data_IF_308865221560
#
_entry.id   IF_308865221560
#
_cell.length_a   1.000
_cell.length_b   1.000
_cell.length_c   1.000
_cell.angle_alpha   90.00
_cell.angle_beta   90.00
_cell.angle_gamma   90.00
#
_symmetry.space_group_name_H-M   'P 1'
#
loop_
_entity.id
_entity.type
_entity.pdbx_description
1 polymer ?
#
# COMPACT_ATOMS: atom_id res chain seq x y z
N UNK A 1 11.22 -12.51 -15.87
CA UNK A 1 9.70 -13.28 -15.33
C UNK A 1 8.51 -13.22 -15.43
N UNK A 2 8.65 -11.63 -16.36
CA UNK A 2 6.85 -11.12 -17.24
C UNK A 2 6.71 -12.51 -18.17
N UNK A 3 7.27 -12.86 -18.66
CA UNK A 3 7.18 -13.80 -20.22
C UNK A 3 6.73 -14.74 -19.72
N UNK A 4 7.48 -15.78 -18.98
CA UNK A 4 7.03 -16.77 -18.27
C UNK A 4 5.78 -17.07 -17.60
N UNK A 5 5.55 -15.75 -16.68
CA UNK A 5 4.10 -15.51 -16.19
C UNK A 5 2.95 -15.38 -17.17
N UNK A 6 3.15 -14.91 -18.48
CA UNK A 6 1.65 -14.81 -19.29
C UNK A 6 1.59 -15.68 -20.17
N UNK A 7 2.97 -17.01 -19.79
CA UNK A 7 2.41 -18.55 -20.26
C UNK A 7 1.11 -19.29 -19.78
N UNK A 8 0.86 -18.49 -18.44
CA UNK A 8 -0.03 -19.46 -17.81
C UNK A 8 -1.43 -18.46 -18.54
N UNK A 9 -1.58 -17.52 -19.38
CA UNK A 9 -2.60 -16.82 -19.79
C UNK A 9 -3.10 -18.10 -21.16
N UNK A 10 -4.03 -18.13 -21.70
CA UNK A 10 -4.76 -19.27 -23.14
C UNK A 10 -5.43 -18.23 -24.14
N UNK A 11 -4.79 -16.75 -23.67
CA UNK A 11 -5.09 -15.80 -24.53
C UNK A 11 -7.01 -15.56 -24.81
N UNK A 12 -7.42 -16.32 -23.59
CA UNK A 12 -9.15 -15.56 -23.12
C UNK A 12 -8.63 -15.56 -21.65
N UNK A 13 -8.51 -16.51 -20.87
CA UNK A 13 -8.45 -16.54 -19.19
C UNK A 13 -6.85 -16.80 -18.85
N UNK A 14 -6.70 -17.03 -17.47
CA UNK A 14 -5.70 -17.30 -16.92
C UNK A 14 -5.95 -18.75 -16.57
N UNK A 15 -4.75 -19.79 -16.87
CA UNK A 15 -5.18 -20.99 -16.41
C UNK A 15 -5.47 -21.57 -15.26
N UNK A 16 -6.14 -22.36 -15.32
CA UNK A 16 -6.64 -22.97 -13.74
C UNK A 16 -7.17 -22.09 -12.64
N UNK A 17 -7.17 -20.65 -13.16
CA UNK A 17 -8.91 -19.70 -12.14
C UNK A 17 -9.49 -20.38 -11.82
N UNK A 18 -10.11 -20.00 -10.62
CA UNK A 18 -11.29 -21.04 -10.06
C UNK A 18 -12.47 -20.22 -11.02
N UNK A 19 -13.54 -21.12 -11.26
CA UNK A 19 -14.86 -20.87 -11.80
C UNK A 19 -15.94 -20.14 -10.94
N UNK A 20 -15.84 -20.27 -9.57
CA UNK A 20 -16.34 -19.54 -8.31
C UNK A 20 -14.67 -19.12 -8.17
N UNK A 21 -14.73 -17.38 -7.93
CA UNK A 21 -14.16 -16.90 -7.35
C UNK A 21 -13.94 -16.72 -6.58
N UNK A 22 -14.15 -17.44 -5.11
CA UNK A 22 -14.07 -17.29 -4.07
C UNK A 22 -12.38 -16.63 -3.47
N UNK A 23 -12.77 -16.28 -2.23
CA UNK A 23 -11.61 -16.17 -1.29
C UNK A 23 -10.89 -16.91 -1.29
N UNK A 24 -10.66 -18.27 -1.09
CA UNK A 24 -9.61 -19.60 -1.31
C UNK A 24 -9.24 -19.87 -2.04
N UNK A 25 -9.85 -20.53 -3.44
CA UNK A 25 -9.94 -20.81 -4.22
C UNK A 25 -9.08 -19.67 -5.23
N UNK A 26 -8.83 -18.16 -4.97
CA UNK A 26 -8.58 -17.07 -5.97
C UNK A 26 -6.80 -17.66 -4.88
N UNK A 27 -6.93 -16.73 -3.51
CA UNK A 27 -5.84 -17.39 -2.60
C UNK A 27 -4.90 -18.50 -3.11
N UNK A 28 -5.27 -19.67 -3.02
CA UNK A 28 -4.43 -21.15 -3.93
C UNK A 28 -3.99 -21.00 -5.53
N UNK A 29 -4.98 -19.77 -6.23
CA UNK A 29 -4.19 -19.67 -7.66
C UNK A 29 -3.46 -19.22 -7.82
N UNK A 30 -3.08 -17.82 -6.81
CA UNK A 30 -2.30 -16.69 -7.00
C UNK A 30 -1.01 -17.04 -6.53
N UNK A 31 -1.31 -18.21 -5.32
CA UNK A 31 -0.05 -18.78 -4.65
C UNK A 31 0.68 -20.26 -5.72
N UNK A 32 0.09 -20.33 -6.14
CA UNK A 32 0.36 -21.84 -7.19
C UNK A 32 1.27 -20.72 -8.18
N UNK A 33 0.65 -19.93 -8.88
CA UNK A 33 1.29 -19.11 -9.78
C UNK A 33 2.33 -18.40 -9.32
N UNK A 34 2.84 -17.60 -8.27
CA UNK A 34 3.80 -17.29 -7.85
C UNK A 34 4.95 -18.86 -7.25
N UNK A 35 4.45 -19.76 -7.21
CA UNK A 35 5.26 -20.60 -6.52
C UNK A 35 5.95 -21.05 -8.05
N UNK A 36 5.02 -20.89 -9.09
CA UNK A 36 5.91 -21.93 -10.46
C UNK A 36 6.61 -20.51 -10.95
N UNK A 37 5.97 -19.25 -10.80
CA UNK A 37 6.49 -18.43 -11.65
C UNK A 37 7.42 -17.36 -11.35
N UNK A 38 7.46 -16.91 -9.57
CA UNK A 38 8.66 -15.83 -9.12
C UNK A 38 9.35 -16.59 -8.15
N UNK A 39 9.46 -17.99 -7.93
CA UNK A 39 9.98 -18.70 -7.13
C UNK A 39 11.59 -17.96 -6.53
N UNK A 40 12.17 -17.30 -8.14
CA UNK A 40 13.22 -16.49 -7.94
C UNK A 40 13.49 -15.27 -7.18
N UNK A 41 12.21 -14.49 -7.46
CA UNK A 41 11.96 -13.47 -7.01
C UNK A 41 12.64 -13.09 -5.66
N UNK A 42 13.01 -12.04 -5.34
CA UNK A 42 13.33 -11.56 -4.08
C UNK A 42 12.51 -11.33 -3.12
N UNK A 43 11.30 -11.30 -3.38
CA UNK A 43 10.02 -10.76 -2.36
C UNK A 43 9.01 -11.98 -2.88
N UNK A 44 8.47 -12.50 -1.28
CA UNK A 44 7.27 -13.77 -1.90
C UNK A 44 6.05 -13.77 -1.35
N UNK A 45 4.95 -14.10 -1.83
CA UNK A 45 3.64 -13.77 -1.65
C UNK A 45 3.10 -14.69 -0.66
N UNK A 46 2.80 -14.30 0.49
CA UNK A 46 2.72 -14.92 1.86
C UNK A 46 0.79 -14.20 2.21
N UNK A 47 0.04 -15.71 2.54
CA UNK A 47 -1.07 -15.38 3.39
C UNK A 47 -1.09 -16.18 4.51
N UNK A 48 -2.43 -15.33 5.30
CA UNK A 48 -2.77 -15.49 6.61
C UNK A 48 -3.87 -16.68 6.63
N UNK A 49 -4.18 -17.41 7.50
CA UNK A 49 -5.00 -18.22 7.82
C UNK A 49 -5.89 -17.71 8.60
N UNK A 50 -5.13 -17.05 9.95
CA UNK A 50 -5.63 -16.09 10.51
C UNK A 50 -5.19 -15.04 11.14
N UNK A 51 -5.92 -14.02 11.96
CA UNK A 51 -5.31 -12.71 12.34
C UNK A 51 -4.11 -12.84 13.51
N UNK A 52 -3.90 -14.40 14.38
CA UNK A 52 -2.92 -14.30 15.06
C UNK A 52 -1.44 -14.49 14.60
N UNK A 53 -1.43 -14.91 13.09
CA UNK A 53 0.08 -15.24 12.55
C UNK A 53 0.56 -14.04 12.30
N UNK A 54 0.12 -12.85 12.68
CA UNK A 54 1.03 -11.37 13.09
C UNK A 54 0.95 -11.34 14.21
N UNK A 55 2.28 -10.36 14.49
CA UNK A 55 2.51 -10.87 16.07
C UNK A 55 2.17 -9.23 16.64
N UNK A 56 1.44 -8.58 16.36
CA UNK A 56 0.95 -7.24 16.26
C UNK A 56 -0.88 -7.55 16.62
N UNK A 57 -1.15 -8.66 16.19
CA UNK A 57 -2.75 -8.72 16.13
C UNK A 57 -3.47 -8.30 15.63
N UNK A 58 -3.28 -7.05 14.69
CA UNK A 58 -3.94 -6.33 14.14
C UNK A 58 -5.25 -5.99 12.87
N UNK A 59 -5.38 -7.87 12.54
CA UNK A 59 -5.97 -8.24 11.59
C UNK A 59 -5.58 -9.04 11.00
N UNK A 60 -6.07 -10.37 9.92
CA UNK A 60 -5.71 -10.74 8.93
C UNK A 60 -5.67 -10.67 7.35
N UNK A 61 -4.39 -10.04 7.07
CA UNK A 61 -4.30 -10.18 5.66
C UNK A 61 -4.26 -11.36 4.72
N UNK A 62 -4.79 -10.66 3.97
CA UNK A 62 -5.65 -12.10 3.04
C UNK A 62 -4.03 -12.38 1.97
N UNK A 63 -3.65 -11.41 1.60
CA UNK A 63 -2.22 -11.58 0.98
C UNK A 63 -1.35 -10.74 0.87
N UNK A 64 0.00 -10.46 1.30
CA UNK A 64 0.98 -10.03 1.19
C UNK A 64 2.26 -10.03 0.75
N UNK A 65 3.34 -9.25 0.33
CA UNK A 65 4.65 -9.60 0.46
C UNK A 65 5.64 -8.77 1.32
N UNK A 66 6.38 -9.30 1.84
CA UNK A 66 7.08 -9.05 3.07
C UNK A 66 8.90 -9.35 2.81
N UNK A 67 9.60 -8.34 3.04
CA UNK A 67 11.01 -8.51 2.92
C UNK A 67 11.55 -9.95 3.64
N UNK A 68 12.52 -10.93 2.65
CA UNK A 68 12.87 -12.00 3.52
C UNK A 68 13.55 -12.35 4.89
N UNK A 69 12.86 -13.31 5.68
CA UNK A 69 12.94 -13.33 6.98
C UNK A 69 14.19 -13.66 7.25
N UNK A 70 14.98 -13.36 8.11
CA UNK A 70 16.05 -14.06 9.26
C UNK A 70 15.64 -15.79 8.90
N UNK A 71 15.97 -16.64 9.13
CA UNK A 71 15.26 -17.76 9.26
C UNK A 71 14.96 -18.01 10.63
N UNK A 72 13.49 -18.90 10.62
CA UNK A 72 12.70 -19.45 12.04
C UNK A 72 11.25 -19.07 12.51
N UNK A 73 11.24 -17.96 12.07
CA UNK A 73 10.16 -17.03 12.69
C UNK A 73 8.67 -17.59 11.98
N UNK A 74 8.29 -18.25 13.11
CA UNK A 74 6.54 -18.53 12.71
C UNK A 74 5.69 -17.71 12.21
N UNK A 75 5.95 -16.30 12.79
CA UNK A 75 5.28 -15.31 13.23
C UNK A 75 5.45 -14.11 11.86
N UNK A 76 4.55 -13.26 11.51
CA UNK A 76 4.73 -12.45 10.30
C UNK A 76 4.44 -10.84 11.12
N UNK A 77 5.49 -10.07 11.19
CA UNK A 77 5.26 -8.52 11.78
C UNK A 77 5.13 -7.36 10.62
N UNK A 78 4.33 -6.67 10.65
CA UNK A 78 4.19 -5.58 9.94
C UNK A 78 5.18 -4.93 9.47
N UNK A 79 5.92 -4.92 9.92
CA UNK A 79 8.25 -4.17 10.10
C UNK A 79 8.10 -4.78 8.63
N UNK A 80 7.93 -6.09 8.10
CA UNK A 80 8.47 -6.65 6.98
C UNK A 80 7.97 -6.49 5.70
N UNK A 81 6.17 -6.10 6.20
CA UNK A 81 5.24 -6.39 5.28
C UNK A 81 5.77 -5.06 4.05
N UNK A 82 5.74 -5.29 2.99
CA UNK A 82 6.16 -4.53 1.61
C UNK A 82 4.62 -3.80 0.47
N UNK A 83 3.60 -4.73 0.72
CA UNK A 83 2.49 -5.20 -0.25
C UNK A 83 1.83 -5.62 0.30
N UNK A 84 0.66 -5.08 0.34
CA UNK A 84 -0.73 -5.46 0.75
C UNK A 84 -2.16 -6.20 -0.19
N UNK A 85 -2.58 -7.25 -0.32
CA UNK A 85 -3.31 -7.58 -1.17
C UNK A 85 -4.87 -8.04 -0.49
N UNK A 86 -6.01 -7.41 -0.99
CA UNK A 86 -7.17 -7.76 -0.09
C UNK A 86 -8.30 -8.36 -1.23
N UNK A 87 -8.59 -9.88 -1.06
CA UNK A 87 -9.65 -10.89 -1.43
C UNK A 87 -10.85 -10.47 -1.55
N UNK A 88 -11.56 -10.67 -2.49
CA UNK A 88 -13.12 -10.73 -2.35
C UNK A 88 -13.43 -11.31 -3.38
N UNK A 89 -14.53 -11.93 -3.15
CA UNK A 89 -15.47 -13.15 -3.77
C UNK A 89 -15.94 -12.33 -4.98
N UNK A 90 -16.37 -11.26 -4.96
CA UNK A 90 -17.25 -10.38 -6.20
C UNK A 90 -16.69 -8.94 -6.56
N UNK A 91 -16.81 -8.29 -6.77
CA UNK A 91 -16.80 -7.04 -7.29
C UNK A 91 -18.27 -6.35 -6.52
N UNK A 92 -18.32 -5.38 -5.57
CA UNK A 92 -19.77 -5.06 -5.45
C UNK A 92 -19.03 -3.20 -4.91
N UNK A 93 -19.78 -2.15 -5.89
CA UNK A 93 -19.88 -1.32 -5.49
C UNK A 93 -20.27 -0.63 -4.16
N UNK A 94 -21.45 -1.11 -3.38
CA UNK A 94 -21.77 -0.98 -2.67
C UNK A 94 -21.25 -0.98 -0.99
N UNK A 95 -20.30 -2.17 -1.58
CA UNK A 95 -19.11 -2.58 -0.33
C UNK A 95 -18.10 -1.95 -0.88
N UNK A 96 -17.43 -1.05 -1.74
CA UNK A 96 -16.36 -0.86 -1.81
C UNK A 96 -15.99 0.25 -0.65
N UNK A 97 -16.99 1.24 -0.06
CA UNK A 97 -16.01 1.77 0.92
C UNK A 97 -15.54 0.86 2.37
N UNK A 98 -16.55 -0.51 3.08
CA UNK A 98 -15.56 -1.51 3.30
C UNK A 98 -14.75 -2.49 2.88
N UNK A 99 -14.64 -2.29 1.93
CA UNK A 99 -13.10 -3.48 1.57
C UNK A 99 -12.11 -2.27 1.64
N UNK A 100 -12.21 -1.01 0.86
CA UNK A 100 -11.45 -0.10 1.21
C UNK A 100 -11.36 0.49 2.79
N UNK A 101 -11.63 0.51 3.73
CA UNK A 101 -11.48 0.07 5.11
C UNK A 101 -10.85 -0.60 5.36
N UNK A 102 -10.95 -1.82 4.72
CA UNK A 102 -10.13 -3.37 5.12
C UNK A 102 -8.98 -2.98 4.62
N UNK A 103 -8.36 -2.54 3.74
CA UNK A 103 -7.22 -2.25 2.95
C UNK A 103 -6.56 -1.56 3.92
N UNK A 104 -7.20 -0.56 4.30
CA UNK A 104 -6.70 1.00 4.79
C UNK A 104 -5.99 0.61 6.28
N UNK A 105 -6.78 -0.40 6.60
CA UNK A 105 -6.45 -0.73 8.79
C UNK A 105 -5.19 -1.35 8.61
N UNK A 106 -4.89 -2.19 7.05
CA UNK A 106 -3.86 -2.70 7.18
C UNK A 106 -2.23 -1.85 6.69
N UNK A 107 -3.00 -0.69 5.56
CA UNK A 107 -1.59 -0.45 5.32
C UNK A 107 -1.57 0.85 6.45
N UNK A 108 -1.91 1.02 7.57
CA UNK A 108 -2.16 2.07 9.11
C UNK A 108 -1.09 1.17 9.22
N UNK A 109 -1.54 0.14 9.50
CA UNK A 109 -0.74 -0.84 10.48
C UNK A 109 0.83 -0.72 9.70
N UNK A 110 1.01 -0.64 8.44
CA UNK A 110 2.05 -0.73 7.98
C UNK A 110 2.75 0.65 7.89
N UNK A 111 2.67 1.63 8.06
CA UNK A 111 2.86 2.77 8.33
C UNK A 111 3.05 2.94 9.71
N UNK A 112 2.51 2.25 11.09
CA UNK A 112 3.13 2.01 12.10
C UNK A 112 3.80 1.87 12.50
N UNK A 113 4.59 0.92 11.70
CA UNK A 113 5.50 -0.64 12.53
C UNK A 113 6.55 0.23 11.28
N UNK A 114 6.55 0.83 10.05
CA UNK A 114 7.52 1.42 9.47
C UNK A 114 7.25 2.54 8.94
N UNK A 115 7.87 3.58 10.17
CA UNK A 115 7.39 5.47 10.01
C UNK A 115 8.12 5.80 9.56
N UNK A 116 9.21 4.94 8.37
CA UNK A 116 10.21 5.69 7.37
C UNK A 116 9.47 5.74 6.37
N UNK A 117 8.91 4.63 6.07
CA UNK A 117 8.27 4.37 5.31
C UNK A 117 7.12 5.45 4.29
N UNK A 118 7.66 5.54 2.57
CA UNK A 118 6.68 7.17 1.59
C UNK A 118 5.54 6.80 1.38
N UNK A 119 5.47 5.48 0.74
CA UNK A 119 3.75 5.26 0.55
C UNK A 119 4.18 3.16 0.66
N UNK A 120 2.80 2.98 0.56
CA UNK A 120 2.80 1.27 0.68
C UNK A 120 1.86 0.90 -0.94
N UNK A 121 2.62 0.18 -1.54
CA UNK A 121 1.35 -0.06 -2.42
C UNK A 121 0.61 -1.64 -2.09
N UNK A 122 -0.67 -1.50 -2.58
CA UNK A 122 -2.11 -2.31 -2.44
C UNK A 122 -1.97 -2.65 -3.55
N UNK A 123 -3.32 -3.85 -3.17
CA UNK A 123 -4.58 -3.89 -4.18
C UNK A 123 -5.54 -4.84 -3.47
N UNK A 124 -6.27 -4.46 -4.70
CA UNK A 124 -7.39 -5.60 -4.07
C UNK A 124 -8.09 -6.29 -5.31
N UNK A 125 -8.27 -7.21 -5.10
CA UNK A 125 -8.68 -8.89 -6.01
C UNK A 125 -10.29 -9.61 -5.73
N UNK A 126 -11.43 -8.73 -6.52
CA UNK A 126 -12.71 -8.72 -6.60
C UNK A 126 -12.82 -9.71 -7.51
N UNK A 127 -13.19 -10.95 -7.17
CA UNK A 127 -13.31 -11.80 -8.57
C UNK A 127 -12.30 -12.05 -9.45
N UNK A 128 -12.63 -11.34 -10.69
CA UNK A 128 -11.51 -11.40 -11.89
C UNK A 128 -11.03 -9.89 -11.58
N UNK A 129 -12.14 -8.81 -11.22
CA UNK A 129 -11.59 -7.57 -10.78
C UNK A 129 -10.61 -6.91 -9.98
N UNK A 130 -9.70 -6.55 -10.40
CA UNK A 130 -8.66 -5.80 -9.90
C UNK A 130 -8.25 -4.45 -10.05
N UNK A 131 -7.57 -4.08 -9.05
CA UNK A 131 -7.41 -2.55 -8.56
C UNK A 131 -5.67 -2.58 -8.20
N UNK A 132 -4.94 -1.78 -8.12
CA UNK A 132 -3.93 -1.53 -7.68
C UNK A 132 -4.18 -0.14 -6.90
N UNK A 133 -3.22 0.21 -6.03
CA UNK A 133 -3.44 1.03 -5.32
C UNK A 133 -1.71 1.79 -4.91
N UNK A 134 -1.60 2.84 -4.48
CA UNK A 134 -0.68 3.51 -3.49
C UNK A 134 -1.56 4.42 -2.75
N UNK A 135 -0.66 3.86 -1.64
CA UNK A 135 -1.36 4.94 -0.35
C UNK A 135 -0.39 5.48 -0.11
N UNK A 136 0.30 6.73 0.15
CA UNK A 136 0.67 7.70 0.71
C UNK A 136 0.00 8.16 2.33
N UNK A 137 1.04 9.07 2.92
CA UNK A 137 0.40 9.63 4.11
C UNK A 137 -0.63 10.49 3.85
N UNK A 138 -0.84 10.93 2.70
CA UNK A 138 -2.34 12.40 2.28
C UNK A 138 -3.14 11.55 1.56
N UNK A 139 -3.24 10.10 1.46
CA UNK A 139 -4.56 9.22 0.93
C UNK A 139 -3.94 8.45 0.00
N UNK A 140 -4.47 8.15 -1.18
CA UNK A 140 -4.89 6.66 -2.07
C UNK A 140 -4.79 7.03 -3.25
N UNK A 141 -4.56 6.80 -4.18
CA UNK A 141 -4.50 6.52 -5.59
C UNK A 141 -4.69 5.34 -5.94
N UNK A 142 -5.68 5.20 -6.91
CA UNK A 142 -5.60 4.00 -7.21
C UNK A 142 -5.15 3.92 -9.57
N UNK A 143 -5.20 2.75 -9.51
CA UNK A 143 -4.98 2.75 -11.25
C UNK A 143 -6.04 2.48 -11.77
N UNK A 144 -7.49 2.79 -11.06
CA UNK A 144 -8.72 2.44 -11.56
C UNK A 144 -8.74 0.56 -11.55
N UNK A 145 -9.93 0.24 -12.02
CA UNK A 145 -10.08 -1.63 -11.93
C UNK A 145 -10.32 -1.87 -13.10
N UNK A 146 -9.27 -3.30 -13.32
CA UNK A 146 -9.97 -3.59 -15.05
C UNK A 146 -10.15 -5.09 -14.50
N UNK A 147 -10.08 -5.92 -15.12
CA UNK A 147 -10.17 -7.63 -15.54
C UNK A 147 -9.07 -8.08 -15.68
N UNK A 148 -8.73 -8.88 -14.93
CA UNK A 148 -7.21 -9.77 -15.20
C UNK A 148 -7.40 -10.75 -16.36
N UNK A 149 -8.75 -10.87 -16.46
CA UNK A 149 -8.64 -11.78 -17.78
C UNK A 149 -8.29 -11.51 -19.04
N UNK A 150 -8.84 -9.92 -19.51
CA UNK A 150 -8.79 -9.12 -20.59
C UNK A 150 -7.63 -8.71 -20.52
N UNK A 151 -7.15 -8.35 -19.35
CA UNK A 151 -6.05 -7.05 -19.31
C UNK A 151 -4.70 -8.08 -18.54
N UNK A 152 -4.73 -9.31 -19.12
CA UNK A 152 -3.38 -10.24 -18.50
C UNK A 152 -2.10 -9.31 -18.19
N UNK A 153 -1.71 -8.35 -19.27
CA UNK A 153 -0.26 -7.84 -18.95
C UNK A 153 -0.29 -7.04 -17.99
N UNK A 154 -1.27 -6.26 -17.01
CA UNK A 154 -1.43 -5.49 -16.00
C UNK A 154 -1.29 -6.13 -14.78
N UNK A 155 -2.09 -7.58 -14.65
CA UNK A 155 -1.75 -8.72 -13.61
C UNK A 155 -0.46 -9.01 -13.69
N UNK A 156 -0.36 -9.47 -14.84
CA UNK A 156 1.77 -10.09 -15.01
C UNK A 156 2.39 -9.34 -14.70
N UNK A 157 2.46 -7.87 -15.19
CA UNK A 157 3.15 -6.54 -14.68
C UNK A 157 3.12 -6.67 -13.22
N UNK A 158 2.08 -6.36 -12.64
CA UNK A 158 1.68 -5.92 -11.02
C UNK A 158 2.10 -7.14 -9.75
N UNK A 159 2.26 -8.17 -10.31
CA UNK A 159 2.61 -9.64 -9.79
C UNK A 159 4.20 -10.06 -9.59
N UNK A 160 5.12 -9.13 -10.81
CA UNK A 160 6.20 -9.29 -10.94
C UNK A 160 6.87 -8.09 -10.35
N UNK A 161 6.28 -6.97 -10.65
CA UNK A 161 6.64 -5.74 -10.12
C UNK A 161 6.82 -5.89 -8.31
N UNK A 162 5.60 -6.55 -7.75
CA UNK A 162 5.89 -6.43 -6.64
C UNK A 162 6.65 -7.53 -6.06
N UNK A 163 6.94 -8.38 -6.58
CA UNK A 163 8.02 -9.44 -6.04
C UNK A 163 9.53 -9.48 -6.49
N UNK A 164 9.89 -7.96 -7.61
CA UNK A 164 10.74 -7.88 -7.97
C UNK A 164 11.15 -6.46 -7.78
N UNK A 165 10.48 -5.14 -7.43
CA UNK A 165 10.72 -4.02 -7.33
C UNK A 165 11.64 -3.67 -6.30
N UNK A 166 12.73 -3.01 -6.36
CA UNK A 166 13.59 -2.71 -5.31
C UNK A 166 13.33 -1.80 -4.04
N UNK A 167 13.78 -1.78 -3.42
CA UNK A 167 13.47 -0.92 -2.03
C UNK A 167 13.65 0.27 -2.25
N UNK A 168 13.87 0.99 -3.20
CA UNK A 168 13.44 2.01 -3.75
C UNK A 168 12.72 2.69 -4.47
N UNK A 169 12.38 1.32 -5.45
CA UNK A 169 10.95 1.60 -5.98
C UNK A 169 9.95 0.80 -4.82
N UNK A 170 10.05 0.58 -4.10
CA UNK A 170 9.08 0.14 -2.48
C UNK A 170 8.80 1.13 -1.97
N UNK A 171 9.87 2.25 -2.19
CA UNK A 171 10.35 3.52 -1.57
C UNK A 171 9.93 3.25 -0.21
N UNK A 172 10.66 2.45 0.40
CA UNK A 172 11.50 2.37 1.85
C UNK A 172 12.78 3.42 1.61
N UNK A 173 12.41 4.19 3.08
CA UNK A 173 13.48 5.33 3.38
C UNK A 173 14.92 4.52 3.41
N UNK A 174 16.07 4.97 2.66
CA UNK A 174 16.97 4.33 2.24
C UNK A 174 18.25 5.70 3.39
N UNK A 175 17.79 6.57 3.39
CA UNK A 175 18.43 7.69 3.87
C UNK A 175 18.05 7.49 5.77
N UNK A 176 17.36 6.91 6.62
CA UNK A 176 17.32 6.86 7.91
C UNK A 176 18.01 5.25 7.71
N UNK A 177 19.00 5.81 8.48
CA UNK A 177 19.72 4.36 9.38
C UNK A 177 19.56 4.27 10.56
N UNK A 178 18.84 3.40 10.98
CA UNK A 178 18.64 2.64 12.70
C UNK A 178 19.86 2.31 13.78
N UNK A 179 20.18 3.05 14.00
CA UNK A 179 21.69 2.95 14.93
C UNK A 179 20.88 2.51 16.09
N UNK A 180 21.31 1.51 16.38
CA UNK A 180 21.29 0.37 18.02
C UNK A 180 19.99 -0.12 18.39
N UNK A 181 19.22 -0.58 17.19
CA UNK A 181 17.81 -1.27 17.41
C UNK A 181 16.71 -0.39 17.87
N UNK A 182 17.27 0.55 18.17
CA UNK A 182 16.19 1.66 18.58
C UNK A 182 14.71 1.98 17.31
N UNK A 183 13.98 0.96 17.45
CA UNK A 183 12.80 1.48 16.58
C UNK A 183 12.04 2.83 16.81
N UNK A 184 12.68 3.86 16.07
CA UNK A 184 11.88 5.01 16.26
C UNK A 184 10.39 4.40 15.67
N UNK A 185 9.60 4.39 17.05
CA UNK A 185 7.51 4.36 16.99
C UNK A 185 7.71 5.55 16.01
N UNK A 186 8.15 6.40 15.90
CA UNK A 186 7.02 7.57 15.33
C UNK A 186 8.16 8.81 14.45
N UNK A 187 8.08 8.97 12.99
CA UNK A 187 8.88 9.94 12.73
C UNK A 187 8.21 11.49 13.23
N UNK A 188 8.63 12.38 14.13
CA UNK A 188 8.16 13.36 14.42
C UNK A 188 8.69 13.94 13.53
N UNK A 189 8.21 14.55 12.50
CA UNK A 189 8.18 15.46 11.62
C UNK A 189 6.93 16.38 10.89
N UNK A 190 7.45 17.85 10.79
CA UNK A 190 6.34 18.23 10.64
C UNK A 190 5.97 17.47 9.04
N UNK A 191 5.12 16.34 9.07
CA UNK A 191 4.71 16.00 7.44
C UNK A 191 4.08 16.83 7.01
N UNK A 192 4.64 17.43 5.64
CA UNK A 192 3.99 18.79 4.90
C UNK A 192 4.49 18.53 3.62
N UNK A 193 2.80 17.86 2.79
CA UNK A 193 3.17 17.46 1.33
C UNK A 193 2.41 18.96 0.83
N UNK A 194 3.35 19.80 -0.13
CA UNK A 194 2.68 20.54 -0.63
C UNK A 194 2.95 20.49 -2.47
N UNK A 195 1.77 21.22 -2.88
CA UNK A 195 1.64 20.99 -4.35
C UNK A 195 1.86 22.39 -4.51
N UNK A 196 2.68 22.76 -6.00
CA UNK A 196 1.94 24.20 -6.23
C UNK A 196 0.82 24.28 -7.16
N UNK A 197 -0.15 25.08 -7.32
CA UNK A 197 -1.30 25.18 -8.42
C UNK A 197 -0.85 26.29 -9.38
N UNK A 198 -1.83 26.17 -10.55
CA UNK A 198 -1.62 26.58 -12.13
C UNK A 198 -1.51 27.76 -11.62
N UNK A 199 -2.06 28.48 -10.72
CA UNK A 199 -2.54 30.01 -10.38
C UNK A 199 -1.15 30.47 -9.46
N UNK A 200 0.02 29.52 -9.00
CA UNK A 200 1.46 30.03 -8.47
C UNK A 200 0.79 30.25 -6.72
N UNK A 201 -0.61 29.23 -6.42
CA UNK A 201 -0.40 29.25 -5.13
C UNK A 201 0.03 28.41 -4.49
N UNK A 202 0.22 27.35 -3.57
CA UNK A 202 0.64 26.33 -2.61
C UNK A 202 -1.08 25.37 -1.78
N UNK A 203 -0.93 24.41 -2.61
CA UNK A 203 -1.77 23.92 -1.77
C UNK A 203 -0.91 22.98 -0.62
N UNK A 204 -1.20 23.28 1.02
CA UNK A 204 -0.30 22.32 1.58
C UNK A 204 -1.50 21.85 2.29
N UNK A 205 -1.23 20.46 2.57
CA UNK A 205 -1.32 19.24 3.59
C UNK A 205 -0.55 19.03 4.48
N UNK A 206 -0.71 19.14 6.15
CA UNK A 206 -0.45 18.99 7.11
C UNK A 206 -0.91 18.25 7.75
N UNK A 207 -0.05 17.39 8.45
CA UNK A 207 -0.47 15.85 9.08
C UNK A 207 0.46 16.61 10.94
N UNK A 208 -0.69 17.14 10.88
CA UNK A 208 -0.61 17.49 12.55
C UNK A 208 -1.82 17.00 13.39
N UNK A 209 -0.91 16.99 14.97
CA UNK A 209 -1.85 16.01 15.72
C UNK A 209 -3.20 17.44 16.05
N UNK A 210 -4.08 16.66 16.09
CA UNK A 210 -5.34 17.45 16.95
C UNK A 210 -5.42 18.30 18.36
N UNK A 211 -3.95 18.03 18.90
CA UNK A 211 -3.84 18.28 20.06
C UNK A 211 -2.50 20.11 19.90
N UNK A 212 -2.59 20.26 18.51
CA UNK A 212 -2.24 21.53 18.03
C UNK A 212 -2.45 22.64 17.83
N UNK A 213 -2.14 23.79 17.75
CA UNK A 213 -3.12 25.03 17.17
C UNK A 213 -2.98 24.86 15.64
N UNK A 214 -3.79 24.94 14.96
CA UNK A 214 -4.11 25.13 13.64
C UNK A 214 -2.74 26.17 13.19
N UNK A 215 -2.05 25.85 12.39
CA UNK A 215 -1.00 26.78 11.41
C UNK A 215 -1.79 27.96 11.08
N UNK A 216 -3.36 27.84 10.81
CA UNK A 216 -3.57 29.42 9.96
C UNK A 216 -3.79 30.26 11.11
N UNK A 217 -3.49 30.03 12.73
CA UNK A 217 -4.22 31.13 13.27
C UNK A 217 -2.85 31.74 13.12
N UNK A 218 -2.14 31.54 13.25
CA UNK A 218 -0.48 32.43 13.26
C UNK A 218 -0.08 33.06 11.76
N UNK A 219 -1.08 32.45 10.84
CA UNK A 219 -0.68 33.17 9.37
C UNK A 219 -1.14 34.18 9.53
N UNK A 220 -2.85 33.95 9.95
CA UNK A 220 -4.08 35.03 10.15
C UNK A 220 -3.16 36.17 10.55
N UNK A 221 -2.78 36.07 11.90
CA UNK A 221 -2.32 36.71 12.71
C UNK A 221 -0.86 37.59 12.17
N UNK A 222 -0.20 37.19 11.29
CA UNK A 222 1.12 37.45 10.75
C UNK A 222 0.83 38.68 9.69
N UNK A 223 -0.31 38.34 8.77
CA UNK A 223 -1.34 39.00 8.25
C UNK A 223 -1.91 40.35 8.58
N UNK A 224 -2.81 40.30 10.07
CA UNK A 224 -3.22 41.08 10.60
C UNK A 224 -2.56 42.26 10.94
N UNK A 225 -1.10 41.86 11.57
CA UNK A 225 0.42 42.29 12.05
C UNK A 225 1.08 43.45 10.39
N UNK A 226 0.72 42.87 9.48
CA UNK A 226 1.20 43.47 8.14
C UNK A 226 2.97 42.50 7.90
N UNK A 227 3.24 41.30 8.82
CA UNK A 227 4.12 41.14 8.38
C UNK A 227 4.98 40.89 6.67
N UNK A 228 5.97 40.97 6.59
CA UNK A 228 6.54 40.44 5.40
C UNK A 228 7.18 39.06 5.37
N UNK A 229 6.49 38.20 3.97
CA UNK A 229 8.08 37.06 4.11
C UNK A 229 7.10 36.31 4.73
N UNK A 230 6.04 36.26 5.08
CA UNK A 230 4.86 35.24 5.47
C UNK A 230 3.86 34.71 4.39
N UNK A 231 3.73 33.51 4.51
CA UNK A 231 2.95 33.26 3.52
C UNK A 231 0.93 33.70 3.77
N UNK A 232 0.26 33.83 2.88
CA UNK A 232 -1.17 34.02 3.55
C UNK A 232 -1.90 33.65 3.14
N UNK A 233 -3.14 33.20 3.52
CA UNK A 233 -3.87 32.21 3.86
C UNK A 233 -4.73 32.55 2.48
N UNK A 234 -4.85 31.64 1.70
CA UNK A 234 -6.49 31.87 0.74
C UNK A 234 -7.41 31.43 1.54
N UNK A 235 -7.52 29.90 1.72
CA UNK A 235 -8.42 28.98 2.09
C UNK A 235 -7.74 27.96 3.12
N UNK A 236 -9.06 27.79 3.90
CA UNK A 236 -8.36 26.40 4.92
C UNK A 236 -9.99 26.11 4.96
N UNK A 237 -9.75 24.36 5.29
CA UNK A 237 -10.84 23.43 6.19
C UNK A 237 -10.42 23.31 7.49
#
# INVERSE_FOLDING_TARGET
MLKKVLTAHNGKKWKAFPKVPDEEPVRRWLQSLAKRFLKQAPYKFHTTKTANQFQERKGQVDLFLQRPAAEGGDKFSYKDVLVVGELKKSYDTGRFKANFLQLTRHVRSVFADQPTRRFVHAFSLCGCKMELWIFDRSGAYSSGTFDIHSEPKMLARALVGYATMDDDTMELDTFIEQQDGHCYKAIVCRGTTCYETQDSHVAKFSWTSDKRKLEVEPLKQAEAMGAKGVARVVAHR
#
